data_IF_722294320819
#
_entry.id   IF_722294320819
#
_cell.length_a   1.000
_cell.length_b   1.000
_cell.length_c   1.000
_cell.angle_alpha   90.00
_cell.angle_beta   90.00
_cell.angle_gamma   90.00
#
_symmetry.space_group_name_H-M   'P 1'
#
loop_
_entity.id
_entity.type
_entity.pdbx_description
1 polymer ?
#
# COMPACT_ATOMS: atom_id res chain seq x y z
N UNK A 1 -10.45 33.20 50.45
CA UNK A 1 -10.88 31.80 50.17
C UNK A 1 -11.52 31.66 49.34
N UNK A 2 -12.81 32.42 48.72
CA UNK A 2 -13.33 31.59 47.75
C UNK A 2 -13.16 32.32 46.30
N UNK A 3 -12.19 32.92 45.95
CA UNK A 3 -11.39 33.20 44.59
C UNK A 3 -10.46 32.31 44.15
N UNK A 4 -9.57 31.65 44.89
CA UNK A 4 -8.61 30.57 44.65
C UNK A 4 -9.32 29.89 44.23
N UNK A 5 -10.62 29.24 44.44
CA UNK A 5 -11.20 27.93 44.39
C UNK A 5 -12.06 27.87 42.89
N UNK A 6 -12.19 28.94 42.72
CA UNK A 6 -13.23 29.81 41.36
C UNK A 6 -12.35 29.34 40.39
N UNK A 7 -11.47 29.97 40.58
CA UNK A 7 -10.07 29.88 39.09
C UNK A 7 -10.01 28.45 39.21
N UNK A 8 -9.16 27.76 40.19
CA UNK A 8 -9.12 26.50 39.82
C UNK A 8 -9.98 25.70 39.71
N UNK A 9 -11.07 25.72 39.59
CA UNK A 9 -12.35 24.89 39.05
C UNK A 9 -12.45 25.20 37.49
N UNK A 10 -12.36 27.07 37.12
CA UNK A 10 -12.24 27.40 35.93
C UNK A 10 -11.51 26.73 35.20
N UNK A 11 -10.29 26.46 35.43
CA UNK A 11 -9.22 26.07 35.16
C UNK A 11 -9.50 24.35 34.23
N UNK A 12 -9.62 23.63 35.51
CA UNK A 12 -9.87 22.18 35.27
C UNK A 12 -11.18 21.94 34.80
N UNK A 13 -11.72 23.19 34.66
CA UNK A 13 -13.18 22.54 33.62
C UNK A 13 -12.65 23.07 31.95
N UNK A 14 -11.59 23.90 31.70
CA UNK A 14 -11.34 24.84 31.01
C UNK A 14 -10.06 23.58 29.91
N UNK A 15 -9.15 22.54 30.68
CA UNK A 15 -8.51 21.70 30.79
C UNK A 15 -9.29 20.65 29.74
N UNK A 16 -10.17 20.27 30.96
CA UNK A 16 -11.31 19.05 30.91
C UNK A 16 -12.31 19.26 29.01
N UNK A 17 -12.21 20.68 28.80
CA UNK A 17 -13.69 21.00 27.49
C UNK A 17 -12.31 20.92 26.54
N UNK A 18 -11.07 21.51 26.28
CA UNK A 18 -10.01 20.96 25.41
C UNK A 18 -9.76 19.72 25.19
N UNK A 19 -9.38 19.26 26.37
CA UNK A 19 -9.53 17.67 26.03
C UNK A 19 -10.64 16.80 25.02
N UNK A 20 -11.72 17.42 25.75
CA UNK A 20 -12.88 16.83 24.64
C UNK A 20 -13.20 17.37 23.44
N UNK A 21 -12.77 18.91 23.22
CA UNK A 21 -12.37 19.50 21.75
C UNK A 21 -11.86 18.30 20.94
N UNK A 22 -10.55 18.56 21.51
CA UNK A 22 -9.08 18.00 20.83
C UNK A 22 -9.95 16.13 20.56
N UNK A 23 -10.51 15.38 21.49
CA UNK A 23 -11.00 13.93 21.25
C UNK A 23 -11.93 14.26 19.60
N UNK A 24 -12.61 15.18 19.80
CA UNK A 24 -14.18 15.36 18.69
C UNK A 24 -12.88 15.65 17.90
N UNK A 25 -12.36 16.22 17.68
CA UNK A 25 -11.15 16.62 16.00
C UNK A 25 -10.55 15.95 15.61
N UNK A 26 -10.03 14.80 16.80
CA UNK A 26 -9.06 13.68 16.17
C UNK A 26 -9.49 11.99 16.21
N UNK A 27 -10.23 11.94 17.19
CA UNK A 27 -11.07 10.68 17.19
C UNK A 27 -12.21 10.99 16.97
N UNK A 28 -12.83 11.67 15.49
CA UNK A 28 -14.12 11.30 15.15
C UNK A 28 -14.34 10.09 14.76
N UNK A 29 -13.58 9.23 14.85
CA UNK A 29 -14.55 7.56 14.12
C UNK A 29 -14.50 7.32 12.61
N UNK A 30 -13.99 8.78 11.93
CA UNK A 30 -14.13 8.84 10.44
C UNK A 30 -12.79 8.00 9.67
N UNK A 31 -12.83 7.03 9.45
CA UNK A 31 -12.13 6.10 8.01
C UNK A 31 -11.30 7.15 7.19
N UNK A 32 -12.38 7.56 6.51
CA UNK A 32 -12.04 8.63 5.67
C UNK A 32 -11.28 10.28 5.77
N UNK A 33 -11.52 10.56 7.41
CA UNK A 33 -10.37 11.73 7.97
C UNK A 33 -8.93 10.96 8.76
N UNK A 34 -9.60 10.01 9.14
CA UNK A 34 -7.80 9.42 9.77
C UNK A 34 -7.02 9.34 8.08
N UNK A 35 -7.32 8.86 7.21
CA UNK A 35 -6.39 8.40 6.11
C UNK A 35 -6.50 9.95 5.00
N UNK A 36 -6.69 10.78 5.06
CA UNK A 36 -6.57 12.02 4.83
C UNK A 36 -5.55 12.85 5.50
N UNK A 37 -5.69 12.95 6.97
CA UNK A 37 -4.34 13.13 8.12
C UNK A 37 -3.15 12.04 7.47
N UNK A 38 -3.36 10.71 7.90
CA UNK A 38 -2.18 10.16 7.49
C UNK A 38 -1.50 10.53 6.24
N UNK A 39 -2.26 10.26 4.86
CA UNK A 39 -1.72 10.49 3.33
C UNK A 39 -1.24 11.82 3.75
N UNK A 40 -2.04 13.33 4.01
CA UNK A 40 -1.89 14.53 4.08
C UNK A 40 -0.37 14.57 4.30
N UNK A 41 -0.43 14.60 5.95
CA UNK A 41 0.94 14.51 6.88
C UNK A 41 2.36 13.90 5.79
N UNK A 42 2.00 12.92 5.13
CA UNK A 42 2.82 12.16 4.58
C UNK A 42 3.45 13.14 3.47
N UNK A 43 2.19 13.23 2.46
CA UNK A 43 2.69 13.76 1.49
C UNK A 43 3.20 15.39 1.63
N UNK A 44 2.81 16.13 3.02
CA UNK A 44 3.53 17.16 2.87
C UNK A 44 4.54 17.07 3.56
N UNK A 45 4.81 16.12 4.48
CA UNK A 45 6.45 16.23 5.08
C UNK A 45 7.78 15.50 4.23
N UNK A 46 7.38 14.73 3.50
CA UNK A 46 8.30 14.27 3.11
C UNK A 46 8.36 14.90 1.34
N UNK A 47 7.18 15.72 1.12
CA UNK A 47 7.44 16.83 0.08
C UNK A 47 8.24 17.61 0.54
N UNK A 48 7.74 18.23 1.83
CA UNK A 48 8.96 19.63 2.36
C UNK A 48 9.98 19.11 2.63
N UNK A 49 10.77 17.77 2.69
CA UNK A 49 11.96 17.15 3.26
C UNK A 49 12.33 17.28 1.82
N UNK A 50 11.92 16.63 0.90
CA UNK A 50 12.13 16.32 -0.25
C UNK A 50 12.98 17.76 -1.22
N UNK A 51 11.64 18.69 -1.49
CA UNK A 51 11.91 19.88 -1.80
C UNK A 51 13.19 19.99 -0.90
N UNK A 52 13.34 20.57 0.32
CA UNK A 52 14.72 20.99 1.12
C UNK A 52 15.80 20.65 1.50
N UNK A 53 15.95 19.59 0.63
CA UNK A 53 16.91 18.36 0.98
C UNK A 53 17.67 18.12 -0.43
N UNK A 54 17.00 18.42 -1.27
CA UNK A 54 17.42 18.19 -2.82
C UNK A 54 18.60 19.48 -3.50
N UNK A 55 19.67 18.70 -3.90
CA UNK A 55 20.72 19.33 -4.77
C UNK A 55 20.35 19.61 -6.31
N UNK A 56 19.94 18.45 -6.67
CA UNK A 56 18.85 19.01 -8.35
C UNK A 56 18.28 18.00 -8.58
N UNK A 57 16.91 17.90 -9.17
CA UNK A 57 15.87 17.60 -10.26
C UNK A 57 16.51 16.01 -10.47
N UNK A 58 15.93 15.03 -10.59
CA UNK A 58 15.84 13.78 -11.05
C UNK A 58 15.82 14.54 -12.79
N UNK A 59 16.52 13.89 -13.66
CA UNK A 59 16.60 14.34 -15.10
C UNK A 59 15.42 12.90 -15.84
N UNK A 60 14.52 13.52 -15.94
CA UNK A 60 13.66 13.15 -16.48
C UNK A 60 13.80 12.55 -17.54
N UNK A 61 14.39 11.47 -18.40
CA UNK A 61 14.48 11.04 -19.61
C UNK A 61 13.24 10.05 -19.77
N UNK A 62 12.88 9.96 -21.42
CA UNK A 62 12.24 9.05 -21.86
C UNK A 62 13.14 7.56 -21.85
N UNK A 63 12.66 6.47 -21.44
CA UNK A 63 13.70 5.42 -21.03
C UNK A 63 13.36 4.57 -22.34
N UNK A 64 14.59 4.06 -22.90
CA UNK A 64 14.53 3.02 -24.31
C UNK A 64 14.20 1.84 -24.15
N UNK A 65 12.66 1.93 -23.83
CA UNK A 65 11.77 1.33 -23.49
C UNK A 65 11.33 0.40 -25.05
N UNK A 66 11.10 -1.17 -24.63
CA UNK A 66 10.94 -1.84 -26.47
C UNK A 66 9.25 -1.56 -26.59
N UNK A 67 8.57 -2.01 -27.53
CA UNK A 67 7.30 -1.30 -27.52
C UNK A 67 6.35 -2.52 -27.26
N UNK A 68 7.00 -3.36 -26.54
CA UNK A 68 6.09 -4.55 -25.39
C UNK A 68 5.96 -3.85 -24.51
N UNK A 69 6.91 -3.18 -23.36
CA UNK A 69 6.51 -2.83 -21.97
C UNK A 69 5.93 -1.61 -21.86
N UNK A 70 6.19 -0.54 -23.66
CA UNK A 70 4.45 0.41 -23.93
C UNK A 70 3.22 -0.17 -23.47
N UNK A 71 3.34 -0.92 -24.41
CA UNK A 71 2.02 -1.95 -24.25
C UNK A 71 1.66 -2.52 -22.92
N UNK A 72 2.56 -3.21 -22.37
CA UNK A 72 2.33 -3.97 -21.17
C UNK A 72 2.00 -2.59 -20.11
N UNK A 73 2.42 -1.29 -19.97
CA UNK A 73 2.06 -0.33 -18.91
C UNK A 73 1.17 -0.17 -19.70
N UNK A 74 0.38 0.20 -20.71
CA UNK A 74 -0.82 0.98 -21.35
C UNK A 74 -1.88 -0.18 -20.66
N UNK A 75 -1.67 -1.36 -21.12
CA UNK A 75 -2.32 -2.18 -19.95
C UNK A 75 -2.73 -2.18 -18.56
N UNK A 76 -1.54 -2.11 -17.98
CA UNK A 76 -1.79 -1.74 -16.79
C UNK A 76 -2.72 -0.86 -16.05
N UNK A 77 -2.75 0.56 -17.20
CA UNK A 77 -2.85 2.05 -16.95
C UNK A 77 -4.25 1.70 -16.90
N UNK A 78 -4.72 0.93 -18.01
CA UNK A 78 -6.19 0.85 -18.69
C UNK A 78 -7.08 0.50 -17.34
N UNK A 79 -6.25 -0.49 -16.80
CA UNK A 79 -7.33 -1.76 -15.93
C UNK A 79 -6.95 -1.18 -14.71
N UNK A 80 -5.82 -0.09 -14.51
CA UNK A 80 -6.28 0.73 -12.89
C UNK A 80 -7.49 1.76 -13.67
N UNK A 81 -7.11 2.54 -14.29
CA UNK A 81 -8.39 3.36 -14.89
C UNK A 81 -9.87 2.41 -14.73
N UNK A 82 -9.98 1.57 -15.42
CA UNK A 82 -11.13 0.95 -14.97
C UNK A 82 -11.14 0.71 -13.77
N UNK A 83 -10.31 0.23 -12.77
CA UNK A 83 -10.90 0.19 -11.47
C UNK A 83 -11.47 1.34 -10.82
N UNK A 84 -10.98 2.33 -11.16
CA UNK A 84 -11.12 3.64 -10.07
C UNK A 84 -12.52 4.23 -10.92
N UNK A 85 -13.17 4.37 -12.09
CA UNK A 85 -14.32 4.45 -13.01
C UNK A 85 -15.32 3.61 -12.58
N UNK A 86 -14.99 2.23 -13.24
CA UNK A 86 -16.21 1.24 -13.01
C UNK A 86 -16.83 1.39 -11.71
N UNK A 87 -18.27 0.87 -11.69
CA UNK A 87 -19.44 0.96 -10.75
C UNK A 87 -19.89 -0.93 -10.60
N UNK A 88 -19.26 -1.15 -11.74
CA UNK A 88 -19.40 -2.58 -11.15
C UNK A 88 -18.29 -3.40 -10.40
N UNK A 89 -18.69 -4.12 -8.83
CA UNK A 89 -17.77 -4.49 -8.18
C UNK A 89 -17.00 -5.55 -9.37
N UNK A 90 -17.63 -6.97 -9.81
CA UNK A 90 -17.19 -7.81 -10.76
C UNK A 90 -16.28 -7.14 -11.69
N UNK A 91 -16.60 -6.21 -12.51
CA UNK A 91 -15.69 -5.56 -13.28
C UNK A 91 -14.57 -4.71 -12.91
N UNK A 92 -14.25 -4.27 -11.52
CA UNK A 92 -13.28 -3.87 -10.87
C UNK A 92 -12.51 -4.78 -10.26
N UNK A 93 -13.17 -6.28 -9.52
CA UNK A 93 -11.97 -6.89 -9.13
C UNK A 93 -11.54 -7.56 -10.81
N UNK A 94 -12.15 -7.95 -12.01
CA UNK A 94 -11.63 -8.66 -12.66
C UNK A 94 -10.73 -7.34 -13.22
N UNK A 95 -10.57 -5.76 -13.36
CA UNK A 95 -9.49 -5.55 -13.54
C UNK A 95 -8.46 -4.79 -12.88
N UNK A 96 -8.49 -5.22 -11.38
CA UNK A 96 -7.07 -5.34 -10.31
C UNK A 96 -6.62 -6.83 -10.82
N UNK A 97 -7.44 -8.02 -11.10
CA UNK A 97 -6.41 -9.20 -11.60
C UNK A 97 -5.56 -8.78 -12.52
N UNK A 98 -6.11 -8.05 -13.86
CA UNK A 98 -5.42 -7.59 -14.74
C UNK A 98 -4.08 -6.60 -14.28
N UNK A 99 -4.28 -6.21 -13.53
CA UNK A 99 -3.01 -5.27 -12.86
C UNK A 99 -2.13 -5.95 -12.02
N UNK A 100 -2.62 -6.66 -11.48
CA UNK A 100 -1.67 -8.13 -10.70
C UNK A 100 -1.13 -8.94 -11.83
N UNK A 101 -2.11 -9.34 -12.52
CA UNK A 101 -0.97 -10.26 -13.81
C UNK A 101 -0.01 -9.41 -14.52
N UNK A 102 -0.46 -7.90 -14.85
CA UNK A 102 0.27 -7.24 -15.79
C UNK A 102 1.89 -7.17 -14.83
N UNK A 103 1.72 -6.72 -13.63
CA UNK A 103 2.87 -6.96 -12.45
C UNK A 103 3.85 -8.02 -12.93
N UNK A 104 2.78 -9.42 -12.32
CA UNK A 104 3.67 -10.47 -12.92
C UNK A 104 4.42 -10.52 -14.29
N UNK A 105 3.98 -9.94 -15.14
CA UNK A 105 4.70 -10.00 -16.36
C UNK A 105 5.88 -9.21 -16.45
N UNK A 106 5.93 -7.76 -15.60
CA UNK A 106 6.92 -7.05 -15.29
C UNK A 106 8.28 -7.92 -14.83
N UNK A 107 7.67 -8.55 -13.58
CA UNK A 107 8.58 -9.54 -12.54
C UNK A 107 9.21 -10.58 -13.89
N UNK A 108 8.46 -11.40 -14.58
CA UNK A 108 9.10 -12.36 -15.64
C UNK A 108 9.84 -11.40 -16.67
N UNK A 109 9.41 -9.89 -17.08
CA UNK A 109 10.67 -9.09 -18.17
C UNK A 109 11.88 -8.43 -17.70
N UNK A 110 11.87 -8.67 -16.32
CA UNK A 110 12.88 -8.67 -15.26
C UNK A 110 14.03 -9.14 -15.09
N UNK A 111 13.72 -11.06 -15.16
CA UNK A 111 14.29 -11.48 -14.64
C UNK A 111 14.12 -12.24 -13.41
N UNK A 112 12.87 -11.91 -12.70
CA UNK A 112 12.40 -12.37 -11.28
C UNK A 112 11.25 -13.71 -11.50
N UNK A 113 11.37 -14.98 -12.46
CA UNK A 113 10.48 -15.52 -12.30
C UNK A 113 9.53 -15.86 -11.17
N UNK A 114 10.19 -16.50 -9.48
CA UNK A 114 9.63 -16.92 -8.35
C UNK A 114 8.78 -15.24 -8.16
N UNK A 115 9.35 -13.91 -7.88
CA UNK A 115 8.07 -13.00 -7.87
C UNK A 115 7.16 -13.16 -8.80
N UNK A 116 7.05 -13.60 -10.30
CA UNK A 116 5.93 -13.29 -10.96
C UNK A 116 5.31 -14.99 -10.62
N UNK A 117 5.56 -15.88 -10.33
CA UNK A 117 4.51 -16.71 -9.85
C UNK A 117 4.08 -16.77 -8.80
N UNK A 118 4.69 -16.11 -7.41
CA UNK A 118 3.96 -15.82 -6.29
C UNK A 118 3.04 -14.79 -6.89
N UNK A 119 3.45 -13.71 -7.68
CA UNK A 119 2.41 -12.91 -7.80
C UNK A 119 1.10 -13.21 -8.34
N UNK A 120 1.10 -14.22 -9.01
CA UNK A 120 -0.15 -14.41 -9.92
C UNK A 120 -0.55 -15.61 -9.28
N UNK A 121 -0.42 -16.63 -7.84
CA UNK A 121 -0.80 -17.10 -7.16
C UNK A 121 -1.73 -16.58 -6.04
N UNK A 122 -1.19 -15.26 -5.76
CA UNK A 122 -1.57 -14.51 -4.68
C UNK A 122 -2.45 -13.91 -5.30
N UNK A 123 -2.39 -13.31 -6.60
CA UNK A 123 -3.43 -12.37 -7.14
C UNK A 123 -4.92 -13.17 -7.57
N UNK A 124 -4.93 -14.29 -7.71
CA UNK A 124 -5.32 -15.12 -8.30
C UNK A 124 -6.21 -16.05 -7.14
N UNK A 125 -5.81 -15.79 -5.71
CA UNK A 125 -6.26 -15.91 -4.44
C UNK A 125 -6.71 -14.80 -3.92
N UNK A 126 -6.86 -13.63 -3.88
CA UNK A 126 -7.00 -12.53 -3.76
C UNK A 126 -7.91 -12.29 -4.65
N UNK A 127 -8.02 -12.32 -5.87
CA UNK A 127 -9.38 -12.18 -7.10
C UNK A 127 -10.53 -13.15 -6.44
N UNK A 128 -10.14 -14.85 -6.10
CA UNK A 128 -11.32 -15.23 -5.54
C UNK A 128 -11.94 -15.01 -4.36
N UNK A 129 -11.01 -14.37 -3.11
CA UNK A 129 -11.38 -14.10 -1.89
C UNK A 129 -12.19 -12.70 -2.00
N UNK A 130 -11.60 -12.36 -2.46
CA UNK A 130 -12.47 -10.53 -2.83
C UNK A 130 -13.77 -11.07 -3.16
N UNK A 131 -13.64 -11.36 -4.61
CA UNK A 131 -15.37 -11.89 -5.18
C UNK A 131 -16.61 -12.80 -4.19
N UNK A 132 -15.70 -13.42 -3.71
CA UNK A 132 -16.71 -14.48 -2.62
C UNK A 132 -17.32 -13.19 -1.33
N UNK A 133 -16.18 -12.56 -1.27
CA UNK A 133 -16.03 -11.57 -0.12
C UNK A 133 -17.61 -10.18 -0.34
N UNK A 134 -17.22 -9.81 -1.61
CA UNK A 134 -17.67 -8.51 -2.36
C UNK A 134 -19.11 -8.87 -3.29
N UNK A 135 -19.04 -9.68 -3.72
CA UNK A 135 -20.62 -10.48 -4.07
C UNK A 135 -21.62 -10.72 -3.32
N UNK A 136 -20.90 -10.94 -1.76
CA UNK A 136 -22.31 -11.22 -0.76
C UNK A 136 -22.28 -9.52 0.25
N UNK A 137 -21.93 -8.64 -0.33
CA UNK A 137 -21.98 -7.16 0.32
C UNK A 137 -23.02 -6.38 -0.34
N UNK A 138 -24.26 -6.33 0.39
CA UNK A 138 -25.26 -5.96 -0.11
C UNK A 138 -25.10 -4.60 -0.39
N UNK A 139 -25.35 -3.32 -1.61
CA UNK A 139 -25.24 -2.15 -1.62
C UNK A 139 -23.46 -1.51 -2.05
N UNK A 140 -23.08 -2.09 -2.67
CA UNK A 140 -21.29 -1.99 -2.71
C UNK A 140 -22.05 -0.78 -4.11
N UNK A 141 -22.87 -1.04 -5.11
CA UNK A 141 -23.41 -0.36 -6.37
C UNK A 141 -24.27 1.06 -6.44
N UNK A 142 -24.73 1.17 -4.62
CA UNK A 142 -24.98 2.52 -4.68
C UNK A 142 -24.22 3.88 -4.23
N UNK A 143 -23.68 4.38 -5.19
CA UNK A 143 -22.63 5.30 -5.62
C UNK A 143 -23.43 6.56 -4.20
N UNK A 144 -23.06 6.74 -3.02
CA UNK A 144 -22.78 8.12 -2.13
C UNK A 144 -22.94 9.50 -2.32
N UNK A 145 -23.77 9.97 -2.82
CA UNK A 145 -23.69 11.10 -3.57
C UNK A 145 -22.47 12.05 -2.56
N UNK A 146 -21.52 11.87 -2.78
CA UNK A 146 -20.14 12.89 -2.57
C UNK A 146 -20.04 13.95 -3.41
N UNK A 147 -19.81 14.86 -2.61
CA UNK A 147 -19.68 16.55 -3.24
C UNK A 147 -18.60 16.80 -4.21
N UNK A 148 -18.71 17.35 -5.39
CA UNK A 148 -17.93 17.12 -6.51
C UNK A 148 -16.19 17.89 -5.97
N UNK A 149 -16.61 18.76 -4.89
CA UNK A 149 -15.36 19.04 -4.11
C UNK A 149 -14.61 17.89 -3.36
N UNK A 150 -15.47 16.66 -2.61
CA UNK A 150 -14.65 16.01 -1.66
C UNK A 150 -13.60 15.24 -2.76
N UNK A 151 -14.76 14.75 -4.26
CA UNK A 151 -14.05 14.29 -5.30
C UNK A 151 -12.60 14.62 -5.84
N UNK A 152 -12.67 15.69 -5.74
CA UNK A 152 -11.23 16.88 -6.20
C UNK A 152 -10.46 16.87 -5.13
N UNK A 153 -10.55 16.71 -3.91
CA UNK A 153 -9.96 16.71 -3.11
C UNK A 153 -9.02 15.20 -2.88
N UNK A 154 -9.76 13.96 -2.49
CA UNK A 154 -9.59 12.47 -3.34
C UNK A 154 -8.75 12.38 -4.37
N UNK A 155 -9.18 12.63 -5.30
CA UNK A 155 -8.16 12.93 -6.90
C UNK A 155 -7.23 13.69 -6.34
N UNK A 156 -6.87 14.98 -6.04
CA UNK A 156 -5.78 15.55 -5.92
C UNK A 156 -4.60 15.04 -4.66
N UNK A 157 -4.92 14.72 -3.75
CA UNK A 157 -4.50 13.61 -2.64
C UNK A 157 -3.36 11.91 -3.53
N UNK A 158 -4.34 11.74 -4.13
CA UNK A 158 -4.04 10.76 -4.60
C UNK A 158 -3.04 10.59 -6.10
N UNK A 159 -3.06 11.76 -6.67
CA UNK A 159 -2.33 12.07 -7.76
C UNK A 159 -1.05 12.58 -6.91
N UNK A 160 -1.10 13.47 -6.11
CA UNK A 160 -0.19 14.07 -5.25
C UNK A 160 0.74 13.22 -4.67
N UNK A 161 0.20 12.01 -3.75
CA UNK A 161 0.74 11.24 -3.05
C UNK A 161 1.32 10.05 -4.54
N UNK A 162 1.33 9.97 -5.63
CA UNK A 162 1.72 9.29 -6.85
C UNK A 162 2.75 9.85 -7.09
N UNK A 163 2.13 10.80 -7.25
CA UNK A 163 3.94 12.20 -7.80
C UNK A 163 4.99 12.14 -7.19
N UNK A 164 4.66 12.38 -5.62
CA UNK A 164 5.81 12.07 -4.80
C UNK A 164 6.34 10.86 -4.62
N UNK A 165 5.67 9.76 -4.69
CA UNK A 165 6.23 8.23 -4.67
C UNK A 165 7.04 8.07 -5.96
N UNK A 166 6.57 8.60 -7.32
CA UNK A 166 7.10 8.52 -8.27
C UNK A 166 8.67 8.87 -8.31
N UNK A 167 8.67 10.53 -7.94
CA UNK A 167 9.93 11.10 -7.44
C UNK A 167 11.19 10.60 -7.31
N UNK A 168 10.22 10.36 -5.80
CA UNK A 168 10.87 9.65 -4.56
C UNK A 168 11.70 8.50 -5.43
N UNK A 169 11.30 7.54 -6.39
CA UNK A 169 11.74 6.35 -6.40
C UNK A 169 12.63 6.87 -7.94
N UNK A 170 12.86 7.84 -9.05
CA UNK A 170 13.41 8.15 -10.16
C UNK A 170 14.49 8.41 -8.99
N UNK A 171 14.44 9.56 -7.99
CA UNK A 171 15.53 10.19 -7.44
C UNK A 171 16.43 9.12 -7.18
N UNK A 172 16.12 8.00 -6.31
CA UNK A 172 16.74 7.08 -5.65
C UNK A 172 17.53 6.02 -6.99
N UNK A 173 16.80 5.54 -8.03
CA UNK A 173 17.05 5.36 -8.72
C UNK A 173 18.26 5.76 -9.85
N UNK A 174 18.63 7.49 -9.76
CA UNK A 174 19.27 8.30 -10.38
C UNK A 174 20.92 8.08 -9.65
N UNK A 175 20.83 7.68 -7.99
CA UNK A 175 21.91 7.02 -7.51
C UNK A 175 22.68 5.98 -7.56
N UNK A 176 23.74 6.01 -7.63
CA UNK A 176 24.50 4.84 -8.10
C UNK A 176 24.27 3.71 -6.78
N UNK A 177 24.07 2.62 -7.26
CA UNK A 177 23.63 1.30 -6.81
C UNK A 177 24.92 0.82 -5.75
N UNK A 178 24.79 0.64 -4.67
CA UNK A 178 26.13 -0.01 -4.08
C UNK A 178 25.78 -1.63 -3.81
N UNK A 179 26.73 -2.47 -5.04
CA UNK A 179 26.47 -3.69 -5.43
C UNK A 179 27.59 -4.56 -4.31
N UNK A 180 27.62 -4.47 -2.94
CA UNK A 180 28.61 -4.73 -2.13
C UNK A 180 27.71 -5.97 -1.26
N UNK A 181 26.59 -5.78 -0.91
CA UNK A 181 25.59 -6.76 -0.82
C UNK A 181 25.06 -7.62 -2.04
N UNK A 182 24.95 -7.73 -3.17
CA UNK A 182 24.81 -8.14 -3.79
C UNK A 182 25.93 -8.98 -4.69
N UNK A 183 26.98 -8.70 -4.58
CA UNK A 183 28.33 -9.48 -4.79
C UNK A 183 28.27 -10.31 -3.89
N UNK A 184 28.05 -10.20 -2.32
CA UNK A 184 28.65 -10.87 -1.21
C UNK A 184 27.37 -12.42 -1.72
N UNK A 185 26.07 -12.36 -1.84
CA UNK A 185 25.14 -13.27 -2.43
C UNK A 185 25.21 -14.12 -3.18
N UNK A 186 25.72 -13.08 -4.33
CA UNK A 186 26.06 -13.70 -5.86
C UNK A 186 27.37 -14.95 -5.45
N UNK A 187 28.40 -14.11 -5.27
CA UNK A 187 29.63 -15.21 -4.39
C UNK A 187 29.07 -16.12 -3.26
N UNK A 188 28.17 -15.97 -2.53
CA UNK A 188 28.37 -17.20 -1.43
C UNK A 188 26.69 -18.05 -1.58
N UNK A 189 26.14 -17.48 -2.44
CA UNK A 189 24.65 -18.69 -2.71
C UNK A 189 25.39 -19.68 -3.11
N UNK A 190 26.15 -20.25 -3.56
CA UNK A 190 26.16 -21.62 -4.46
C UNK A 190 27.23 -22.04 -3.68
N UNK A 191 28.24 -21.12 -2.51
CA UNK A 191 29.82 -21.95 -1.78
C UNK A 191 29.08 -22.50 -0.35
N UNK A 192 28.45 -21.38 0.23
CA UNK A 192 27.99 -21.44 1.56
C UNK A 192 26.77 -22.34 1.78
N UNK A 193 25.54 -22.15 0.84
CA UNK A 193 23.74 -22.33 0.72
C UNK A 193 24.05 -23.31 -0.33
N UNK A 194 24.97 -23.88 -0.77
CA UNK A 194 24.62 -25.37 -2.19
C UNK A 194 23.41 -24.63 -3.11
N UNK A 195 22.94 -23.45 -3.01
CA UNK A 195 21.70 -23.42 -4.04
C UNK A 195 21.63 -22.39 -5.32
N UNK A 196 21.36 -22.68 -6.99
CA UNK A 196 21.92 -22.17 -7.80
C UNK A 196 21.09 -20.81 -8.00
N UNK A 197 19.83 -21.28 -6.92
CA UNK A 197 18.84 -19.64 -7.50
C UNK A 197 18.97 -19.41 -5.82
N UNK A 198 19.74 -17.72 -6.18
CA UNK A 198 20.19 -17.01 -5.32
C UNK A 198 18.65 -16.05 -4.68
N UNK A 199 17.43 -16.14 -5.01
CA UNK A 199 16.53 -15.76 -4.24
C UNK A 199 16.05 -16.52 -3.40
N UNK A 200 16.05 -17.83 -3.41
CA UNK A 200 15.14 -19.04 -2.52
C UNK A 200 16.27 -19.15 -1.48
N UNK A 201 17.35 -19.19 -2.16
CA UNK A 201 18.53 -19.14 -0.93
C UNK A 201 18.95 -18.09 -0.02
N UNK A 202 18.41 -16.54 -0.56
CA UNK A 202 18.57 -15.60 0.44
C UNK A 202 17.37 -15.52 1.27
N UNK A 203 16.16 -16.50 0.97
CA UNK A 203 14.99 -16.30 2.29
C UNK A 203 14.71 -17.50 2.86
N UNK A 204 15.50 -18.80 2.44
CA UNK A 204 15.62 -20.15 3.25
C UNK A 204 16.33 -20.26 4.04
N UNK A 205 17.88 -19.44 3.30
CA UNK A 205 18.56 -19.59 4.39
C UNK A 205 19.65 -18.20 5.02
N UNK A 206 19.74 -17.44 4.61
CA UNK A 206 20.72 -16.19 4.83
C UNK A 206 19.78 -14.96 5.34
N UNK A 207 18.25 -15.06 5.42
CA UNK A 207 17.31 -14.21 6.29
C UNK A 207 15.99 -15.36 6.61
N UNK A 208 16.39 -15.98 6.76
CA UNK A 208 15.40 -17.57 6.95
C UNK A 208 14.50 -17.09 8.31
N UNK A 209 14.73 -15.90 9.50
CA UNK A 209 13.86 -15.62 9.81
C UNK A 209 13.02 -14.18 9.35
N UNK A 210 13.28 -13.79 8.31
CA UNK A 210 11.90 -12.81 7.68
C UNK A 210 11.11 -13.87 7.36
N UNK A 211 11.67 -15.32 6.75
CA UNK A 211 10.54 -16.06 6.06
C UNK A 211 9.45 -16.67 7.13
N UNK A 212 10.57 -16.75 8.26
CA UNK A 212 9.87 -17.67 9.42
C UNK A 212 8.33 -16.45 9.81
N UNK A 213 8.81 -15.13 9.83
CA UNK A 213 8.24 -14.47 10.58
C UNK A 213 6.43 -14.47 9.53
N UNK A 214 7.05 -14.43 8.43
CA UNK A 214 6.09 -13.97 7.36
C UNK A 214 5.02 -14.81 7.05
N UNK A 215 6.06 -16.68 7.41
CA UNK A 215 4.58 -17.75 7.86
C UNK A 215 4.15 -17.38 8.78
N UNK A 216 4.46 -17.03 10.14
CA UNK A 216 3.66 -16.77 11.32
C UNK A 216 2.38 -16.01 11.19
N UNK A 217 2.90 -14.32 10.52
CA UNK A 217 1.55 -13.56 10.06
C UNK A 217 0.36 -14.24 9.17
N UNK A 218 0.93 -15.18 8.27
CA UNK A 218 -0.32 -16.05 7.30
C UNK A 218 -0.66 -16.70 8.40
N UNK A 219 -0.04 -17.55 8.83
CA UNK A 219 -0.78 -18.40 9.88
C UNK A 219 -1.83 -17.26 10.65
N UNK A 220 -1.55 -16.57 11.61
CA UNK A 220 -2.08 -15.80 12.53
C UNK A 220 -3.20 -15.19 11.14
N UNK A 221 -3.26 -14.91 10.50
CA UNK A 221 -4.35 -13.98 9.70
C UNK A 221 -5.49 -15.23 9.24
N UNK A 222 -4.79 -16.32 8.89
CA UNK A 222 -5.50 -17.57 8.65
C UNK A 222 -6.68 -18.37 10.05
N UNK A 223 -6.06 -18.02 10.74
CA UNK A 223 -6.55 -18.24 12.51
C UNK A 223 -7.40 -16.80 12.57
N UNK A 224 -7.12 -16.05 12.49
CA UNK A 224 -8.18 -14.89 13.29
C UNK A 224 -9.56 -14.83 12.08
N UNK A 225 -9.04 -15.01 10.65
CA UNK A 225 -10.67 -14.98 9.95
C UNK A 225 -11.32 -16.66 10.05
N UNK A 226 -10.62 -18.03 10.65
CA UNK A 226 -11.04 -19.08 11.26
C UNK A 226 -12.36 -18.74 12.36
N UNK A 227 -11.68 -18.33 13.16
CA UNK A 227 -12.23 -17.59 14.62
C UNK A 227 -13.64 -16.70 14.44
N UNK A 228 -13.45 -15.64 13.04
CA UNK A 228 -14.40 -14.36 12.96
C UNK A 228 -15.20 -15.71 12.40
N UNK A 229 -15.14 -16.09 11.36
CA UNK A 229 -16.71 -17.38 10.49
C UNK A 229 -17.08 -17.95 11.74
N UNK A 230 -16.00 -18.84 12.92
CA UNK A 230 -16.57 -19.58 13.68
C UNK A 230 -17.86 -18.80 14.56
N UNK A 231 -17.21 -17.71 15.21
CA UNK A 231 -18.06 -17.14 16.13
C UNK A 231 -19.50 -16.29 15.37
N UNK A 232 -19.12 -16.27 14.06
CA UNK A 232 -20.57 -15.56 13.48
C UNK A 232 -21.62 -17.26 13.62
N UNK A 233 -21.24 -18.24 13.30
CA UNK A 233 -21.86 -19.49 13.45
C UNK A 233 -22.46 -19.61 14.39
N UNK A 234 -22.28 -19.37 15.60
CA UNK A 234 -22.92 -19.90 16.91
C UNK A 234 -23.71 -18.35 17.52
N UNK A 235 -23.90 -17.04 16.91
CA UNK A 235 -24.88 -16.34 16.75
C UNK A 235 -26.01 -16.50 16.40
N UNK A 236 -26.27 -17.33 15.24
CA UNK A 236 -27.32 -17.95 14.03
C UNK A 236 -27.90 -19.18 14.88
#
# INVERSE_FOLDING_TARGET
EGDASRVYDAAVAAVAALGRAQTRLLQNGSLHRYFYIVAGTFVLLTGYSYVHGMQALPEIGLPGLALREWLLILVILAAAGTVVITRSVLLAICALGVVGAGIAMVFLSYGAPDLALTQLLVETLTVIIVSIILLRLPGLGGGRKTTGRKKLFDGALAVGTGVLMTTLILTVLSAPLDRSITAFFENNSYLAAHGRNIVNVILVDFRSMDTFGEIIVVATAGLAGYALIQKRRGRS
#
